data_IF_041306873564
#
_entry.id   IF_041306873564
#
_cell.length_a   1.000
_cell.length_b   1.000
_cell.length_c   1.000
_cell.angle_alpha   90.00
_cell.angle_beta   90.00
_cell.angle_gamma   90.00
#
_symmetry.space_group_name_H-M   'P 1'
#
loop_
_entity.id
_entity.type
_entity.pdbx_description
1 polymer ?
#
# COMPACT_ATOMS: atom_id res chain seq x y z
N UNK A 1 -23.73 -15.43 -31.88
CA UNK A 1 -22.18 -15.79 -32.04
C UNK A 1 -21.65 -14.17 -31.38
N UNK A 2 -20.75 -14.14 -30.10
CA UNK A 2 -20.11 -12.45 -29.89
C UNK A 2 -19.97 -11.92 -31.07
N UNK A 3 -20.07 -10.54 -30.79
CA UNK A 3 -19.58 -9.84 -32.27
C UNK A 3 -17.85 -9.64 -31.85
N UNK A 4 -16.90 -10.11 -33.24
CA UNK A 4 -15.26 -10.40 -33.02
C UNK A 4 -14.78 -9.16 -33.09
N UNK A 5 -15.65 -8.06 -32.91
CA UNK A 5 -14.76 -6.57 -32.39
C UNK A 5 -14.64 -6.37 -30.77
N UNK A 6 -16.01 -7.07 -30.54
CA UNK A 6 -16.33 -7.13 -28.86
C UNK A 6 -15.03 -8.09 -28.04
N UNK A 7 -14.83 -9.21 -29.26
CA UNK A 7 -14.06 -10.25 -28.39
C UNK A 7 -12.98 -9.55 -28.46
N UNK A 8 -11.98 -8.80 -29.76
CA UNK A 8 -11.11 -8.59 -29.79
C UNK A 8 -10.76 -7.13 -28.53
N UNK A 9 -11.47 -6.32 -28.22
CA UNK A 9 -11.46 -5.34 -27.49
C UNK A 9 -11.46 -5.73 -25.79
N UNK A 10 -11.93 -6.88 -25.90
CA UNK A 10 -11.80 -7.86 -24.43
C UNK A 10 -10.65 -8.44 -24.41
N UNK A 11 -10.16 -9.12 -25.67
CA UNK A 11 -8.64 -9.15 -25.05
C UNK A 11 -7.49 -8.32 -25.14
N UNK A 12 -7.35 -7.27 -25.64
CA UNK A 12 -6.50 -6.09 -25.27
C UNK A 12 -6.68 -5.77 -23.94
N UNK A 13 -8.17 -5.95 -23.56
CA UNK A 13 -7.67 -5.12 -22.17
C UNK A 13 -7.36 -6.51 -21.19
N UNK A 14 -7.19 -7.60 -21.06
CA UNK A 14 -6.86 -9.23 -20.60
C UNK A 14 -5.49 -9.12 -20.62
N UNK A 15 -4.80 -8.46 -22.16
CA UNK A 15 -3.28 -8.27 -22.34
C UNK A 15 -2.89 -7.54 -21.52
N UNK A 16 -3.14 -6.06 -21.80
CA UNK A 16 -2.99 -4.87 -20.61
C UNK A 16 -2.88 -5.26 -19.62
N UNK A 17 -4.08 -5.93 -18.50
CA UNK A 17 -4.18 -5.72 -17.63
C UNK A 17 -2.84 -7.38 -16.80
N UNK A 18 -2.76 -8.05 -17.74
CA UNK A 18 -1.87 -8.95 -17.62
C UNK A 18 -0.28 -8.76 -17.88
N UNK A 19 0.10 -7.42 -18.87
CA UNK A 19 1.39 -6.92 -18.83
C UNK A 19 1.49 -6.05 -17.17
N UNK A 20 0.29 -4.90 -16.50
CA UNK A 20 0.33 -4.54 -15.55
C UNK A 20 0.70 -5.35 -14.40
N UNK A 21 0.19 -6.43 -14.15
CA UNK A 21 0.56 -7.23 -13.03
C UNK A 21 2.12 -7.81 -13.23
N UNK A 22 2.39 -8.35 -14.42
CA UNK A 22 3.90 -8.61 -14.33
C UNK A 22 4.78 -7.43 -13.83
N UNK A 23 4.11 -6.04 -14.35
CA UNK A 23 5.10 -5.01 -13.91
C UNK A 23 4.85 -4.49 -12.16
N UNK A 24 3.94 -4.75 -12.32
CA UNK A 24 3.84 -4.52 -10.59
C UNK A 24 4.31 -5.23 -9.30
N UNK A 25 4.69 -4.53 -8.27
CA UNK A 25 5.55 -5.15 -7.56
C UNK A 25 4.30 -6.22 -6.31
N UNK A 26 3.49 -5.38 -6.44
CA UNK A 26 2.09 -5.94 -5.42
C UNK A 26 1.09 -5.29 -5.82
N UNK A 27 0.01 -6.25 -5.57
CA UNK A 27 -1.29 -5.76 -5.76
C UNK A 27 -2.56 -6.46 -4.73
N UNK A 28 -3.36 -5.50 -4.51
CA UNK A 28 -4.29 -6.26 -3.10
C UNK A 28 -6.00 -5.77 -3.77
N UNK A 29 -6.63 -6.92 -3.99
CA UNK A 29 -7.83 -7.55 -4.35
C UNK A 29 -8.75 -6.66 -3.03
N UNK A 30 -9.71 -6.31 -3.28
CA UNK A 30 -10.71 -5.26 -2.08
C UNK A 30 -12.44 -5.36 -2.76
N UNK A 31 -12.56 -5.52 -1.50
CA UNK A 31 -14.53 -5.67 -1.84
C UNK A 31 -14.92 -4.04 -1.88
N UNK A 32 -15.65 -3.33 -2.66
CA UNK A 32 -16.12 -1.95 -2.32
C UNK A 32 -17.71 -2.12 -2.31
N UNK A 33 -18.47 -3.19 -1.81
CA UNK A 33 -19.62 -2.97 -1.90
C UNK A 33 -20.44 -2.40 -0.54
N UNK A 34 -20.90 -1.36 -0.99
CA UNK A 34 -21.76 -0.22 -0.33
C UNK A 34 -21.09 0.94 0.28
N UNK A 35 -19.89 1.34 -0.48
CA UNK A 35 -19.11 2.73 -0.31
C UNK A 35 -19.52 3.80 -1.04
N UNK A 36 -19.63 5.40 -0.57
CA UNK A 36 -20.67 5.99 -1.21
C UNK A 36 -19.57 6.99 -2.59
N UNK A 37 -20.00 7.97 -3.23
CA UNK A 37 -19.68 8.38 -4.06
C UNK A 37 -18.04 9.39 -3.77
N UNK A 38 -18.66 9.77 -2.83
CA UNK A 38 -17.70 10.80 -1.67
C UNK A 38 -16.26 9.97 -1.50
N UNK A 39 -16.61 8.62 -0.96
CA UNK A 39 -15.69 8.58 -0.65
C UNK A 39 -14.75 7.25 -1.57
N UNK A 40 -15.25 6.90 -2.35
CA UNK A 40 -14.51 6.46 -3.65
C UNK A 40 -13.49 7.46 -4.54
N UNK A 41 -13.84 8.30 -4.38
CA UNK A 41 -13.45 9.44 -4.81
C UNK A 41 -12.13 9.98 -3.80
N UNK A 42 -12.09 10.07 -2.52
CA UNK A 42 -10.83 10.35 -1.79
C UNK A 42 -10.46 9.13 -1.82
N UNK A 43 -10.88 7.74 -1.78
CA UNK A 43 -10.12 6.35 -1.95
C UNK A 43 -8.90 6.44 -3.42
N UNK A 44 -9.66 7.11 -4.50
CA UNK A 44 -8.77 7.51 -5.84
C UNK A 44 -8.23 8.49 -5.56
N UNK A 45 -8.10 9.47 -4.72
CA UNK A 45 -7.10 10.61 -4.59
C UNK A 45 -6.14 9.94 -4.01
N UNK A 46 -6.09 9.57 -2.53
CA UNK A 46 -5.15 8.87 -1.88
C UNK A 46 -4.69 7.78 -2.17
N UNK A 47 -4.79 7.23 -3.42
CA UNK A 47 -4.17 5.95 -4.51
C UNK A 47 -3.36 6.76 -5.01
N UNK A 48 -3.72 7.73 -6.16
CA UNK A 48 -3.21 8.52 -6.60
C UNK A 48 -1.86 9.33 -5.76
N UNK A 49 -2.12 10.18 -4.91
CA UNK A 49 -0.75 10.47 -4.74
C UNK A 49 0.17 9.73 -4.05
N UNK A 50 -0.34 8.28 -3.39
CA UNK A 50 1.06 7.05 -3.43
C UNK A 50 1.17 5.87 -4.60
N UNK A 51 1.17 6.66 -5.90
CA UNK A 51 1.51 6.00 -7.08
C UNK A 51 0.51 4.18 -6.95
N UNK A 52 -0.41 4.53 -6.73
CA UNK A 52 -1.39 2.86 -6.97
C UNK A 52 -2.74 3.31 -7.71
N UNK A 53 -2.38 2.19 -8.71
CA UNK A 53 -3.69 2.04 -9.89
C UNK A 53 -4.62 1.31 -9.25
N UNK A 54 -5.79 2.20 -9.10
CA UNK A 54 -6.78 1.65 -8.85
C UNK A 54 -8.11 1.50 -9.60
N UNK A 55 -8.43 0.49 -10.09
CA UNK A 55 -9.70 0.12 -10.75
C UNK A 55 -10.27 -0.59 -10.50
N UNK A 56 -11.60 -0.97 -11.13
CA UNK A 56 -12.80 -1.71 -11.09
C UNK A 56 -12.72 -2.60 -12.45
N UNK A 57 -12.81 -4.34 -12.06
CA UNK A 57 -12.43 -5.16 -13.30
C UNK A 57 -13.53 -5.77 -13.40
N UNK A 58 -13.83 -6.39 -14.31
CA UNK A 58 -14.67 -7.58 -14.42
C UNK A 58 -14.64 -8.92 -13.78
N UNK A 59 -14.46 -9.64 -12.28
CA UNK A 59 -14.02 -10.69 -12.12
C UNK A 59 -14.02 -11.96 -13.75
N UNK A 60 -14.43 -11.91 -14.57
CA UNK A 60 -13.93 -12.49 -15.47
C UNK A 60 -12.57 -12.25 -16.17
N UNK A 61 -12.83 -10.99 -16.17
CA UNK A 61 -11.45 -10.50 -16.80
C UNK A 61 -10.08 -10.69 -15.91
N UNK A 62 -10.20 -10.43 -14.43
CA UNK A 62 -9.21 -10.38 -13.57
C UNK A 62 -8.67 -12.09 -13.74
N UNK A 63 -9.88 -13.05 -13.67
CA UNK A 63 -9.48 -14.58 -13.82
C UNK A 63 -8.82 -15.33 -14.39
N UNK A 64 -8.83 -14.81 -15.85
CA UNK A 64 -8.25 -14.91 -17.23
C UNK A 64 -6.86 -14.13 -17.34
N UNK A 65 -6.56 -12.88 -16.30
CA UNK A 65 -5.58 -12.00 -16.30
C UNK A 65 -4.38 -12.68 -15.09
N UNK A 66 -5.20 -13.02 -14.09
CA UNK A 66 -4.17 -13.94 -12.91
C UNK A 66 -4.00 -15.51 -13.54
N UNK A 67 -4.27 -15.75 -14.05
CA UNK A 67 -4.10 -17.67 -14.69
C UNK A 67 -2.89 -17.18 -15.68
N UNK A 68 -3.26 -16.03 -16.70
CA UNK A 68 -2.36 -15.82 -17.64
C UNK A 68 -0.46 -15.34 -16.74
N UNK A 69 -0.70 -15.15 -15.60
CA UNK A 69 0.52 -14.57 -14.87
C UNK A 69 0.40 -15.75 -13.70
N UNK A 70 0.29 -16.63 -13.42
CA UNK A 70 0.33 -17.95 -12.88
C UNK A 70 -0.22 -17.87 -11.41
N UNK A 71 -1.14 -17.01 -10.97
CA UNK A 71 -1.88 -16.87 -9.67
C UNK A 71 -3.20 -17.23 -9.49
N UNK A 72 -3.46 -18.56 -10.22
CA UNK A 72 -4.89 -19.46 -9.97
C UNK A 72 -5.62 -19.50 -8.47
N UNK A 73 -4.29 -19.23 -7.26
CA UNK A 73 -5.08 -19.42 -6.02
C UNK A 73 -5.75 -18.30 -5.58
N UNK A 74 -6.23 -17.18 -6.32
CA UNK A 74 -6.89 -15.71 -5.96
C UNK A 74 -8.19 -16.17 -6.92
N UNK A 75 -8.57 -16.99 -7.70
CA UNK A 75 -9.76 -17.43 -8.11
C UNK A 75 -11.12 -17.25 -7.32
N UNK A 76 -10.30 -18.16 -5.83
CA UNK A 76 -11.73 -18.44 -5.16
C UNK A 76 -11.96 -16.97 -4.26
N UNK A 77 -11.03 -16.16 -4.48
CA UNK A 77 -11.53 -14.94 -3.84
C UNK A 77 -12.24 -13.58 -4.74
N UNK A 78 -12.07 -14.07 -6.01
CA UNK A 78 -12.90 -13.30 -7.06
C UNK A 78 -14.25 -13.70 -7.18
N UNK A 79 -14.99 -13.48 -5.92
CA UNK A 79 -16.35 -13.38 -5.58
C UNK A 79 -17.06 -12.00 -5.50
N UNK A 80 -18.07 -11.88 -5.89
CA UNK A 80 -18.59 -10.57 -5.82
C UNK A 80 -18.69 -9.09 -6.01
N UNK A 81 -18.28 -8.27 -5.83
CA UNK A 81 -17.51 -6.98 -6.30
C UNK A 81 -16.12 -6.89 -5.65
N UNK A 82 -15.57 -6.01 -7.30
CA UNK A 82 -14.02 -6.91 -6.84
C UNK A 82 -13.10 -5.22 -7.79
N UNK A 83 -12.14 -4.84 -6.58
CA UNK A 83 -11.35 -3.80 -7.57
C UNK A 83 -9.95 -4.42 -7.02
N UNK A 84 -9.25 -3.71 -7.94
CA UNK A 84 -7.74 -4.53 -6.99
C UNK A 84 -6.97 -2.95 -7.52
N UNK A 85 -6.00 -2.91 -6.52
CA UNK A 85 -5.16 -1.92 -6.59
C UNK A 85 -3.36 -2.68 -6.94
N UNK A 86 -3.05 -1.69 -7.62
CA UNK A 86 -1.44 -2.66 -7.97
C UNK A 86 -0.77 -0.88 -7.66
N UNK A 87 0.51 -1.82 -7.41
CA UNK A 87 1.89 -0.68 -7.53
C UNK A 87 2.88 -1.62 -7.64
N UNK A 88 3.75 -0.47 -8.11
CA UNK A 88 5.37 -0.63 -7.95
C UNK A 88 5.71 -0.81 -6.97
N UNK A 89 5.20 -0.03 -5.55
CA UNK A 89 5.98 -0.11 -4.42
C UNK A 89 4.82 -1.61 -4.01
N UNK A 90 5.98 -2.12 -2.52
CA UNK A 90 4.94 -3.71 -2.43
C UNK A 90 3.96 -3.55 -0.61
N UNK A 91 4.11 -2.37 -0.35
CA UNK A 91 3.72 -1.76 0.74
C UNK A 91 2.62 -0.87 0.17
N UNK A 92 2.68 -0.58 -0.52
CA UNK A 92 2.14 1.31 -0.91
C UNK A 92 0.77 0.53 -1.04
N UNK A 93 0.22 -0.13 -1.90
CA UNK A 93 -1.57 -1.06 -1.94
C UNK A 93 -1.89 -1.12 -0.92
N UNK A 94 -0.88 -2.05 0.60
CA UNK A 94 -1.46 -2.74 1.33
C UNK A 94 -1.75 -1.44 2.39
N UNK A 95 -0.39 -0.40 2.24
CA UNK A 95 -1.16 0.17 3.42
C UNK A 95 -2.19 1.59 3.70
N UNK A 96 -2.55 1.89 1.61
CA UNK A 96 -3.80 3.03 1.19
C UNK A 96 -5.13 2.23 1.77
N UNK A 97 -5.00 0.72 1.27
CA UNK A 97 -6.34 -0.23 1.89
C UNK A 97 -6.49 -0.37 2.61
N UNK A 98 -5.37 -0.52 3.72
CA UNK A 98 -5.71 -0.78 5.38
C UNK A 98 -6.49 -0.10 6.19
N UNK A 99 -5.50 1.84 5.65
CA UNK A 99 -6.17 2.76 6.49
C UNK A 99 -7.41 3.34 6.02
N UNK A 100 -8.07 3.01 4.56
CA UNK A 100 -9.29 3.06 4.15
C UNK A 100 -10.25 2.03 4.88
N UNK A 101 -9.98 0.60 4.79
CA UNK A 101 -10.49 -0.06 5.76
C UNK A 101 -11.16 0.23 6.92
N UNK A 102 -10.12 0.57 7.76
CA UNK A 102 -10.00 1.14 9.32
C UNK A 102 -11.21 1.93 9.07
N UNK A 103 -11.31 3.43 7.94
CA UNK A 103 -12.49 3.96 8.10
C UNK A 103 -13.67 3.80 7.41
N UNK A 104 -14.00 2.60 6.81
CA UNK A 104 -15.07 2.41 6.21
C UNK A 104 -15.40 1.11 6.93
N UNK A 105 -14.94 0.47 8.11
CA UNK A 105 -15.30 -0.53 8.64
C UNK A 105 -15.97 -1.76 7.55
N UNK A 106 -17.20 -1.56 8.40
CA UNK A 106 -17.40 -2.90 7.00
C UNK A 106 -18.37 -2.86 5.98
N UNK A 107 -18.00 -1.78 5.31
CA UNK A 107 -18.48 -1.47 3.82
C UNK A 107 -16.90 -1.66 2.92
N UNK A 108 -15.98 -1.87 3.44
CA UNK A 108 -14.62 -2.25 2.73
C UNK A 108 -13.88 -3.43 3.07
N UNK A 109 -14.00 -4.64 2.78
CA UNK A 109 -13.39 -5.83 2.95
C UNK A 109 -11.86 -5.93 2.07
N UNK A 110 -11.02 -6.65 2.69
CA UNK A 110 -9.99 -6.68 2.10
C UNK A 110 -10.03 -8.02 1.47
N UNK A 111 -9.98 -9.05 0.40
CA UNK A 111 -10.03 -10.48 0.14
C UNK A 111 -8.57 -10.82 -0.01
N UNK A 112 -7.74 -10.75 -0.31
CA UNK A 112 -6.46 -11.31 -0.68
C UNK A 112 -5.49 -10.47 -1.11
N UNK A 113 -4.53 -10.84 -1.61
CA UNK A 113 -3.51 -9.98 -2.57
C UNK A 113 -2.51 -10.86 -2.91
N UNK A 114 -1.47 -10.30 -3.94
CA UNK A 114 -0.40 -10.97 -4.26
C UNK A 114 1.33 -9.85 -4.38
N UNK A 115 1.92 -10.45 -3.49
CA UNK A 115 3.32 -9.90 -4.33
C UNK A 115 4.62 -10.35 -4.59
N UNK A 116 5.27 -9.97 -5.75
CA UNK A 116 6.00 -10.34 -5.86
C UNK A 116 6.12 -12.22 -6.90
N UNK A 117 4.90 -12.42 -7.23
CA UNK A 117 4.17 -13.48 -8.05
C UNK A 117 3.61 -14.42 -7.05
N UNK A 118 3.49 -14.33 -5.73
CA UNK A 118 3.10 -15.30 -4.90
C UNK A 118 1.53 -14.20 -3.64
N UNK A 119 0.92 -15.33 -3.78
CA UNK A 119 -0.17 -14.97 -3.03
C UNK A 119 -0.39 -14.96 -1.36
N UNK A 120 -0.84 -13.58 -0.94
CA UNK A 120 -0.74 -13.36 0.46
C UNK A 120 -2.44 -13.13 0.95
N UNK A 121 -2.10 -13.84 2.42
CA UNK A 121 -3.21 -13.04 3.00
C UNK A 121 -3.70 -12.44 3.97
N UNK A 122 -4.85 -11.91 4.34
CA UNK A 122 -5.25 -10.89 5.18
C UNK A 122 -3.77 -10.57 6.21
N UNK A 123 -3.81 -11.68 6.93
CA UNK A 123 -3.05 -11.30 7.86
C UNK A 123 -1.83 -10.89 7.93
N UNK A 124 -1.01 -11.33 6.65
CA UNK A 124 0.32 -10.59 6.14
C UNK A 124 0.04 -9.13 4.85
N UNK A 125 -0.97 -8.44 4.28
CA UNK A 125 -1.48 -7.69 3.95
C UNK A 125 -1.50 -6.58 5.25
N UNK A 126 -2.41 -7.07 6.55
CA UNK A 126 -2.17 -6.10 7.73
C UNK A 126 -0.36 -5.84 7.89
N UNK A 127 -0.14 -7.01 8.00
CA UNK A 127 1.04 -6.79 8.46
C UNK A 127 2.36 -5.51 7.68
N UNK A 128 1.98 -5.76 6.64
CA UNK A 128 2.37 -4.78 5.45
C UNK A 128 1.55 -3.57 5.92
N UNK A 129 0.52 -3.14 5.80
CA UNK A 129 -0.02 -2.15 5.79
C UNK A 129 0.55 -1.07 7.35
N UNK A 130 1.08 -1.96 7.74
CA UNK A 130 1.72 -1.49 9.25
C UNK A 130 2.89 -1.02 9.07
N UNK A 131 3.65 -1.71 8.36
CA UNK A 131 4.79 -0.42 7.65
C UNK A 131 4.93 0.94 7.13
N UNK A 132 5.43 1.67 7.57
CA UNK A 132 5.20 3.04 7.01
C UNK A 132 6.11 3.59 5.63
N UNK A 133 5.88 4.78 5.36
CA UNK A 133 6.56 4.77 3.78
C UNK A 133 7.94 4.82 3.59
N UNK A 134 8.72 4.03 2.54
CA UNK A 134 9.97 3.89 2.73
C UNK A 134 10.77 5.33 3.27
N UNK A 135 10.53 6.14 2.45
CA UNK A 135 11.56 7.71 3.31
C UNK A 135 11.28 7.81 5.24
N UNK A 136 10.05 7.85 5.15
CA UNK A 136 9.59 7.89 6.87
C UNK A 136 10.81 5.99 7.60
N UNK A 137 10.54 4.87 6.82
CA UNK A 137 11.32 3.63 7.14
C UNK A 137 13.02 4.02 7.55
N UNK A 138 13.27 4.78 6.31
CA UNK A 138 14.87 5.15 5.94
C UNK A 138 15.10 6.14 7.08
N UNK A 139 14.38 6.97 7.81
CA UNK A 139 13.93 8.15 8.84
C UNK A 139 14.58 7.52 9.89
N UNK A 140 13.78 6.57 9.91
CA UNK A 140 13.59 5.33 11.57
C UNK A 140 14.98 4.84 11.25
N UNK A 141 15.03 4.00 10.38
CA UNK A 141 16.60 3.80 10.23
C UNK A 141 17.55 4.44 11.00
N UNK A 142 17.81 5.83 10.03
CA UNK A 142 18.80 7.44 10.72
C UNK A 142 18.87 7.27 12.00
N UNK A 143 17.41 7.11 12.49
CA UNK A 143 17.26 8.36 13.56
C UNK A 143 17.60 6.52 14.83
N UNK A 144 17.43 5.21 14.47
CA UNK A 144 17.92 4.84 15.77
C UNK A 144 19.65 4.20 15.53
N UNK A 145 20.46 4.24 14.36
CA UNK A 145 21.71 4.48 14.39
C UNK A 145 22.60 5.72 14.93
N UNK A 146 21.39 7.56 15.14
CA UNK A 146 21.91 8.17 15.97
C UNK A 146 21.31 8.27 17.41
N UNK A 147 20.55 7.28 17.65
CA UNK A 147 20.01 6.88 19.30
C UNK A 147 20.95 7.02 20.33
N UNK A 148 22.11 6.46 20.35
CA UNK A 148 23.01 5.93 21.01
C UNK A 148 23.52 7.43 21.81
N UNK A 149 23.91 8.24 20.25
CA UNK A 149 25.27 9.04 20.76
C UNK A 149 24.08 10.55 21.11
N UNK A 150 22.81 10.96 20.59
CA UNK A 150 21.54 11.91 20.84
C UNK A 150 21.43 11.66 22.58
N UNK A 151 21.28 9.91 22.90
CA UNK A 151 20.75 9.53 24.03
C UNK A 151 21.79 9.64 25.28
N UNK A 152 23.19 9.60 25.04
CA UNK A 152 24.73 9.85 25.53
C UNK A 152 24.36 11.78 25.58
N UNK A 153 23.74 12.27 24.90
CA UNK A 153 24.31 13.64 24.58
C UNK A 153 23.19 14.03 25.76
N UNK A 154 21.64 13.51 25.57
CA UNK A 154 20.57 13.68 26.48
C UNK A 154 20.97 13.57 28.06
N UNK A 155 21.42 12.37 28.33
CA UNK A 155 22.26 12.22 29.77
C UNK A 155 22.84 13.11 30.19
N UNK A 156 24.06 13.31 29.42
CA UNK A 156 24.56 14.63 30.06
C UNK A 156 24.34 15.81 30.24
N UNK A 157 23.51 16.58 29.29
CA UNK A 157 22.89 17.63 29.72
C UNK A 157 22.08 17.34 31.18
N UNK A 158 21.36 16.48 31.12
CA UNK A 158 20.71 16.09 32.25
C UNK A 158 21.11 16.08 33.95
N UNK A 159 22.47 15.59 33.61
CA UNK A 159 23.64 15.79 34.85
C UNK A 159 23.74 16.82 35.12
N UNK A 160 24.47 17.94 34.06
CA UNK A 160 24.66 19.31 33.85
C UNK A 160 23.63 19.96 34.10
N UNK A 161 22.57 19.58 34.21
CA UNK A 161 21.63 20.60 34.91
C UNK A 161 21.47 20.05 36.36
N UNK A 162 21.59 19.18 36.46
CA UNK A 162 20.87 18.32 38.13
C UNK A 162 22.37 19.10 38.93
N UNK A 163 23.11 19.23 38.01
CA UNK A 163 24.93 19.78 38.92
C UNK A 163 24.84 21.30 38.83
N UNK A 164 23.81 22.13 38.64
CA UNK A 164 23.72 23.51 38.61
C UNK A 164 24.83 24.50 37.41
N UNK A 165 25.11 24.05 36.34
CA UNK A 165 25.84 24.04 35.46
C UNK A 165 24.45 24.83 34.36
N UNK A 166 25.00 26.28 33.60
CA UNK A 166 23.90 27.23 33.30
C UNK A 166 24.21 26.37 31.64
N UNK A 167 22.92 25.82 31.27
CA UNK A 167 22.81 25.06 29.72
C UNK A 167 23.47 25.96 28.69
N UNK A 168 24.61 25.72 28.56
CA UNK A 168 25.09 25.83 26.84
C UNK A 168 24.10 25.61 25.50
N UNK A 169 23.35 26.21 25.26
CA UNK A 169 22.62 25.58 24.22
C UNK A 169 23.41 25.05 23.07
N UNK A 170 23.35 23.62 22.66
CA UNK A 170 23.71 22.91 21.97
C UNK A 170 22.71 23.43 19.78
N UNK A 171 23.70 23.54 19.36
CA UNK A 171 23.23 24.43 18.30
C UNK A 171 21.73 23.93 17.46
N UNK A 172 20.97 24.20 17.18
CA UNK A 172 19.26 23.60 16.95
C UNK A 172 19.62 23.61 15.42
N UNK A 173 20.22 22.85 15.06
CA UNK A 173 20.55 23.00 13.37
C UNK A 173 20.00 21.85 12.65
N UNK A 174 19.11 21.27 12.71
CA UNK A 174 18.22 20.37 11.87
C UNK A 174 17.56 21.12 10.29
N UNK A 175 17.93 21.08 9.56
CA UNK A 175 16.88 21.47 8.61
C UNK A 175 15.92 20.82 8.08
N UNK A 176 14.62 21.55 8.40
CA UNK A 176 13.41 20.96 7.98
C UNK A 176 13.47 20.98 6.42
N UNK A 177 13.35 19.42 6.16
CA UNK A 177 12.93 18.92 4.44
C UNK A 177 11.72 19.69 4.17
N UNK A 178 11.74 20.63 3.05
CA UNK A 178 10.67 20.51 2.45
C UNK A 178 10.21 19.61 1.29
#
# INVERSE_FOLDING_TARGET
MPNAKVLSEKQAIVESLSEKLKSSAAGVIVDYKGITVAEDTELRKSCRENEVEYAVIKNTMLRRAFNNVGLEALDDQLNGTTSLAIAGDPVAPARVIAEFAKKLNDKFEIKGGFMDGKVIDMNTINALASIPALPVLQAQVLGTMLAPITGLAVVLKQIAEKQGAPAEEAPADAPAAE
#
